data_IF_841966790153
#
_entry.id   IF_841966790153
#
_cell.length_a   1.000
_cell.length_b   1.000
_cell.length_c   1.000
_cell.angle_alpha   90.00
_cell.angle_beta   90.00
_cell.angle_gamma   90.00
#
_symmetry.space_group_name_H-M   'P 1'
#
loop_
_entity.id
_entity.type
_entity.pdbx_description
1 polymer ?
#
# COMPACT_ATOMS: atom_id res chain seq x y z
N UNK A 1 -76.04 4.68 -9.87
CA UNK A 1 -74.21 4.89 -9.84
C UNK A 1 -74.07 5.25 -11.90
N UNK A 2 -74.81 6.28 -11.80
CA UNK A 2 -73.89 7.81 -12.31
C UNK A 2 -72.22 7.70 -12.79
N UNK A 3 -72.31 8.49 -13.70
CA UNK A 3 -71.36 9.17 -14.39
C UNK A 3 -70.25 8.89 -14.54
N UNK A 4 -68.98 8.52 -15.51
CA UNK A 4 -68.71 9.74 -16.70
C UNK A 4 -67.32 10.27 -16.38
N UNK A 5 -66.67 10.89 -16.93
CA UNK A 5 -65.57 10.58 -18.74
C UNK A 5 -64.56 11.28 -18.13
N UNK A 6 -63.34 11.04 -19.01
CA UNK A 6 -62.25 11.51 -19.70
C UNK A 6 -61.87 13.09 -18.69
N UNK A 7 -60.60 12.98 -18.48
CA UNK A 7 -59.44 13.80 -18.49
C UNK A 7 -58.24 13.69 -18.29
N UNK A 8 -57.60 14.75 -20.21
CA UNK A 8 -56.41 15.09 -19.95
C UNK A 8 -56.59 16.45 -19.42
N UNK A 9 -55.06 16.49 -18.20
CA UNK A 9 -55.00 17.89 -18.17
C UNK A 9 -53.60 18.12 -18.37
N UNK A 10 -53.10 18.86 -19.12
CA UNK A 10 -51.85 19.27 -19.42
C UNK A 10 -51.26 20.42 -18.17
N UNK A 11 -50.08 20.29 -17.22
CA UNK A 11 -49.88 21.19 -15.99
C UNK A 11 -48.51 21.31 -16.78
N UNK A 12 -48.00 22.48 -17.04
CA UNK A 12 -47.05 23.18 -17.61
C UNK A 12 -45.53 23.03 -16.26
N UNK A 13 -43.94 22.91 -16.98
CA UNK A 13 -42.94 23.44 -16.06
C UNK A 13 -42.63 24.30 -15.08
N UNK A 14 -42.09 23.57 -14.13
CA UNK A 14 -41.90 24.53 -12.74
C UNK A 14 -40.29 23.78 -12.65
N UNK A 15 -39.01 24.11 -13.54
CA UNK A 15 -37.79 23.94 -13.12
C UNK A 15 -37.44 25.20 -12.01
N UNK A 16 -37.44 24.09 -10.67
CA UNK A 16 -36.86 24.49 -9.73
C UNK A 16 -35.99 24.05 -9.30
N UNK A 17 -34.44 24.88 -10.06
CA UNK A 17 -33.18 24.44 -9.15
C UNK A 17 -32.54 23.89 -8.43
N UNK A 18 -32.04 22.38 -8.13
CA UNK A 18 -31.34 21.98 -7.13
C UNK A 18 -30.12 21.78 -7.56
N UNK A 19 -29.54 23.06 -7.37
CA UNK A 19 -27.72 23.12 -7.35
C UNK A 19 -26.84 21.86 -6.11
N UNK A 20 -26.94 20.74 -6.73
CA UNK A 20 -25.80 19.69 -6.25
C UNK A 20 -24.77 20.63 -6.28
N UNK A 21 -24.16 21.11 -5.29
CA UNK A 21 -23.29 21.34 -4.91
C UNK A 21 -22.06 19.99 -5.10
N UNK A 22 -20.47 20.61 -6.19
CA UNK A 22 -20.21 20.18 -6.89
C UNK A 22 -18.70 19.03 -5.82
N UNK A 23 -19.56 17.94 -5.69
CA UNK A 23 -18.76 16.68 -5.01
C UNK A 23 -17.68 16.04 -6.54
N UNK A 24 -16.05 17.25 -5.58
CA UNK A 24 -15.25 16.84 -6.26
C UNK A 24 -14.75 15.33 -6.42
N UNK A 25 -15.02 15.00 -7.65
CA UNK A 25 -14.91 13.66 -7.78
C UNK A 25 -13.37 13.68 -8.54
N UNK A 26 -12.20 13.48 -7.76
CA UNK A 26 -11.16 13.61 -7.53
C UNK A 26 -10.78 12.49 -8.83
N UNK A 27 -10.29 12.64 -10.00
CA UNK A 27 -10.47 11.52 -10.86
C UNK A 27 -9.77 10.12 -10.78
N UNK A 28 -10.58 9.37 -10.79
CA UNK A 28 -9.96 7.59 -10.25
C UNK A 28 -8.71 7.66 -11.58
N UNK A 29 -7.52 7.06 -10.77
CA UNK A 29 -6.15 7.00 -11.13
C UNK A 29 -6.79 6.25 -12.72
N UNK A 30 -6.40 6.77 -13.57
CA UNK A 30 -6.49 6.22 -14.86
C UNK A 30 -5.36 4.97 -15.31
N UNK A 31 -6.19 3.96 -15.58
CA UNK A 31 -4.93 3.01 -16.17
C UNK A 31 -3.11 3.10 -16.39
N UNK A 32 -3.05 4.02 -16.61
CA UNK A 32 -1.57 4.66 -17.03
C UNK A 32 -0.93 5.32 -16.08
N UNK A 33 -1.89 5.56 -14.49
CA UNK A 33 -1.00 5.79 -13.02
C UNK A 33 0.17 4.73 -12.92
N UNK A 34 1.30 4.84 -12.77
CA UNK A 34 2.14 4.01 -12.82
C UNK A 34 1.93 2.90 -10.66
N UNK A 35 1.26 3.60 -10.15
CA UNK A 35 1.61 3.11 -8.48
C UNK A 35 0.28 2.86 -8.91
N UNK A 36 -0.72 3.09 -9.60
CA UNK A 36 -2.46 1.96 -9.83
C UNK A 36 -1.71 0.67 -10.62
N UNK A 37 -0.74 0.83 -11.60
CA UNK A 37 -0.41 -0.26 -12.17
C UNK A 37 0.15 -1.25 -11.50
N UNK A 38 1.15 -1.12 -10.20
CA UNK A 38 1.77 -1.91 -9.57
C UNK A 38 0.90 -2.12 -8.16
N UNK A 39 -0.39 -1.69 -7.85
CA UNK A 39 -0.62 -2.31 -6.37
C UNK A 39 -1.93 -3.17 -6.78
N UNK A 40 -2.79 -2.58 -8.68
CA UNK A 40 -4.14 -3.44 -8.49
C UNK A 40 -4.12 -4.63 -8.64
N UNK A 41 -2.83 -5.60 -8.96
CA UNK A 41 -2.78 -6.97 -8.90
C UNK A 41 -2.89 -7.12 -7.62
N UNK A 42 -2.85 -6.25 -6.55
CA UNK A 42 -3.10 -7.15 -4.73
C UNK A 42 -4.42 -6.50 -4.39
N UNK A 43 -4.97 -6.01 -5.38
CA UNK A 43 -6.68 -5.55 -5.02
C UNK A 43 -7.57 -6.68 -5.02
N UNK A 44 -8.25 -7.36 -4.18
CA UNK A 44 -8.71 -8.21 -3.60
C UNK A 44 -8.01 -9.69 -3.11
N UNK A 45 -6.87 -9.16 -3.23
CA UNK A 45 -5.92 -10.39 -2.63
C UNK A 45 -5.66 -10.44 -0.84
N UNK A 46 -5.84 -11.65 -0.12
CA UNK A 46 -5.78 -11.31 1.24
C UNK A 46 -4.37 -10.74 1.37
N UNK A 47 -3.73 -10.29 2.37
CA UNK A 47 -2.21 -10.06 3.23
C UNK A 47 -2.50 -11.00 3.96
N UNK A 48 -1.15 -11.89 3.89
CA UNK A 48 -0.86 -13.01 5.01
C UNK A 48 0.31 -12.55 5.39
N UNK A 49 0.69 -13.44 6.63
CA UNK A 49 1.90 -13.73 6.84
C UNK A 49 2.75 -12.20 7.61
N UNK A 50 1.76 -11.44 7.88
CA UNK A 50 2.04 -9.83 8.34
C UNK A 50 3.09 -9.72 9.43
N UNK A 51 4.18 -9.01 9.54
CA UNK A 51 5.67 -9.18 10.02
C UNK A 51 5.49 -8.16 10.56
N UNK A 52 6.03 -8.35 11.47
CA UNK A 52 7.44 -6.96 12.10
C UNK A 52 8.77 -7.76 11.79
N UNK A 53 9.57 -6.75 10.66
CA UNK A 53 11.06 -6.85 10.56
C UNK A 53 11.66 -6.18 11.64
N UNK A 54 13.24 -6.24 11.32
CA UNK A 54 13.73 -5.17 11.76
C UNK A 54 13.23 -3.84 12.68
N UNK A 55 13.21 -3.47 13.77
CA UNK A 55 12.44 -2.02 14.66
C UNK A 55 11.23 -1.89 14.08
N UNK A 56 10.52 -1.14 13.61
CA UNK A 56 9.27 -1.05 12.92
C UNK A 56 8.87 -1.44 11.85
N UNK A 57 9.73 -1.91 10.94
CA UNK A 57 9.72 -2.20 9.55
C UNK A 57 8.18 -3.35 9.28
N UNK A 58 7.58 -3.29 8.34
CA UNK A 58 6.32 -4.21 8.52
C UNK A 58 6.68 -5.02 6.91
N UNK A 59 6.33 -5.92 6.78
CA UNK A 59 6.32 -7.17 5.33
C UNK A 59 4.95 -7.84 5.67
N UNK A 60 4.14 -7.37 4.30
CA UNK A 60 2.62 -8.10 3.78
C UNK A 60 3.62 -8.94 2.52
N UNK A 61 2.70 -10.18 2.61
CA UNK A 61 2.87 -10.77 1.90
C UNK A 61 1.21 -11.01 0.81
N UNK A 62 1.11 -11.02 -0.25
CA UNK A 62 0.03 -11.77 -1.07
C UNK A 62 0.62 -12.71 -2.61
N UNK A 63 -0.85 -12.96 -2.54
CA UNK A 63 -0.90 -14.17 -3.99
C UNK A 63 -0.66 -15.39 -3.31
N UNK A 64 0.12 -16.31 -4.39
CA UNK A 64 0.46 -17.60 -4.16
C UNK A 64 1.55 -17.71 -3.58
N UNK A 65 1.57 -18.62 -1.81
CA UNK A 65 3.05 -18.82 -1.41
C UNK A 65 4.08 -19.70 -1.92
N UNK A 66 5.10 -19.22 -2.23
CA UNK A 66 6.22 -20.14 -2.39
C UNK A 66 7.45 -19.96 -1.48
N UNK A 67 8.28 -20.93 -1.36
CA UNK A 67 9.27 -20.85 -0.11
C UNK A 67 10.39 -20.34 -0.77
N UNK A 68 11.03 -18.95 -0.11
CA UNK A 68 12.80 -18.20 -0.61
C UNK A 68 13.57 -18.87 0.44
N UNK A 69 13.89 -20.13 -0.16
CA UNK A 69 15.59 -20.73 0.36
C UNK A 69 16.87 -19.86 0.32
N UNK A 70 17.32 -19.88 1.07
CA UNK A 70 18.81 -19.00 1.82
C UNK A 70 19.39 -19.94 1.76
N UNK A 71 20.55 -20.32 1.01
CA UNK A 71 21.74 -21.51 0.99
C UNK A 71 23.03 -20.85 2.30
N UNK A 72 23.51 -21.73 3.37
CA UNK A 72 24.50 -21.25 4.03
C UNK A 72 25.68 -20.47 3.44
N UNK A 73 26.26 -19.28 3.99
CA UNK A 73 26.96 -18.77 3.59
C UNK A 73 28.08 -18.38 3.78
N UNK A 74 29.26 -18.60 3.93
CA UNK A 74 30.41 -18.10 4.59
C UNK A 74 30.77 -16.61 5.04
N UNK A 75 30.28 -15.79 6.42
CA UNK A 75 30.75 -14.62 6.12
C UNK A 75 31.90 -13.70 6.87
N UNK A 76 32.08 -12.62 6.16
CA UNK A 76 33.51 -12.16 5.42
C UNK A 76 33.25 -11.30 7.22
N UNK A 77 32.29 -11.60 8.29
CA UNK A 77 32.03 -10.43 9.08
C UNK A 77 32.64 -11.24 10.46
N UNK A 78 33.60 -10.94 11.01
CA UNK A 78 34.17 -11.20 12.44
C UNK A 78 33.00 -11.59 13.63
N UNK A 79 31.76 -11.33 13.54
CA UNK A 79 30.98 -11.49 14.71
C UNK A 79 30.82 -12.73 14.85
N UNK A 80 30.76 -13.05 15.65
CA UNK A 80 30.60 -14.82 16.04
C UNK A 80 29.02 -14.80 16.16
N UNK A 81 28.15 -14.22 15.88
CA UNK A 81 26.74 -14.40 16.03
C UNK A 81 26.57 -14.81 14.64
N UNK A 82 26.65 -13.61 13.91
CA UNK A 82 26.13 -13.42 12.45
C UNK A 82 26.87 -14.10 11.78
N UNK A 83 28.04 -14.86 11.92
CA UNK A 83 28.66 -15.81 11.05
C UNK A 83 28.09 -17.27 11.47
N UNK A 84 27.57 -17.14 12.78
CA UNK A 84 26.82 -18.38 12.72
C UNK A 84 25.64 -18.34 12.04
N UNK A 85 24.81 -17.30 12.03
CA UNK A 85 23.54 -17.64 11.53
C UNK A 85 23.69 -17.79 9.76
N UNK A 86 24.54 -17.27 9.46
CA UNK A 86 24.72 -16.90 8.10
C UNK A 86 25.08 -18.52 7.48
N UNK A 87 25.93 -19.43 8.09
CA UNK A 87 26.06 -20.70 8.28
C UNK A 87 25.02 -21.78 8.41
N UNK A 88 23.37 -21.26 8.32
CA UNK A 88 22.44 -22.03 8.28
C UNK A 88 20.98 -21.66 6.98
N UNK A 89 20.72 -22.96 6.44
CA UNK A 89 20.02 -22.20 5.77
C UNK A 89 18.97 -21.52 6.30
N UNK A 90 18.02 -20.60 5.47
CA UNK A 90 16.88 -19.90 5.89
C UNK A 90 16.14 -20.49 4.98
N UNK A 91 14.81 -20.92 5.19
CA UNK A 91 13.88 -21.18 4.86
C UNK A 91 12.95 -20.19 4.93
N UNK A 92 12.02 -19.31 3.98
CA UNK A 92 11.11 -18.03 4.44
C UNK A 92 10.08 -18.42 3.57
N UNK A 93 9.05 -19.06 3.93
CA UNK A 93 7.81 -18.30 3.22
C UNK A 93 7.92 -16.64 2.36
N UNK A 94 6.81 -16.98 0.85
CA UNK A 94 6.95 -15.29 0.27
C UNK A 94 6.02 -15.62 -0.68
N UNK A 95 5.14 -14.52 -0.43
CA UNK A 95 4.15 -14.27 -1.58
C UNK A 95 4.76 -13.68 -3.16
N UNK A 96 3.96 -14.57 -3.87
CA UNK A 96 4.09 -13.57 -5.10
C UNK A 96 4.39 -12.46 -5.63
N UNK A 97 3.80 -11.92 -4.24
CA UNK A 97 3.82 -10.52 -4.32
C UNK A 97 4.59 -10.05 -2.46
N UNK A 98 5.49 -9.04 -2.77
CA UNK A 98 5.59 -8.72 -0.79
C UNK A 98 5.69 -7.32 -0.86
N UNK A 99 4.83 -6.54 -0.22
CA UNK A 99 5.14 -5.36 0.49
C UNK A 99 5.89 -5.15 1.64
N UNK A 100 7.16 -3.92 1.79
CA UNK A 100 7.79 -3.78 2.50
C UNK A 100 7.74 -2.14 3.02
N UNK A 101 7.10 -2.45 4.03
CA UNK A 101 7.41 -0.86 4.66
C UNK A 101 8.96 -0.67 5.56
N UNK A 102 8.99 0.66 5.08
CA UNK A 102 10.66 0.83 5.34
C UNK A 102 10.72 2.40 5.91
N UNK A 103 11.67 2.89 6.22
CA UNK A 103 12.14 4.10 6.09
C UNK A 103 11.00 5.40 6.07
N UNK A 104 9.64 4.71 6.77
CA UNK A 104 8.60 5.99 6.79
C UNK A 104 7.98 5.91 7.90
N UNK A 105 7.16 6.74 8.92
CA UNK A 105 6.20 7.00 9.85
C UNK A 105 5.18 5.51 9.05
N UNK A 106 4.59 5.04 9.96
CA UNK A 106 3.37 4.58 9.76
C UNK A 106 2.45 4.48 10.44
N UNK A 107 1.15 3.74 10.76
CA UNK A 107 0.34 3.79 11.65
C UNK A 107 -1.07 2.82 11.03
N UNK A 108 -1.31 1.97 12.21
CA UNK A 108 -2.40 0.74 11.97
C UNK A 108 -3.95 1.17 12.84
N UNK A 109 -4.88 1.61 11.87
CA UNK A 109 -6.24 2.19 12.93
C UNK A 109 -6.63 0.54 11.92
N UNK A 110 -7.82 0.21 13.10
CA UNK A 110 -8.98 -0.72 12.70
C UNK A 110 -10.34 -0.21 13.50
N UNK A 111 -11.41 0.41 12.46
CA UNK A 111 -12.56 0.98 12.65
C UNK A 111 -12.58 2.72 12.67
N UNK A 112 -10.77 2.92 12.39
CA UNK A 112 -10.81 4.44 12.72
C UNK A 112 -10.04 4.60 14.08
N UNK A 113 -10.19 3.59 14.85
CA UNK A 113 -9.04 3.42 16.20
C UNK A 113 -7.56 3.25 16.20
N UNK A 114 -6.51 3.77 16.00
CA UNK A 114 -5.25 3.63 16.23
C UNK A 114 -4.90 1.99 17.13
N UNK A 115 -4.44 1.32 16.48
CA UNK A 115 -3.80 0.40 17.21
C UNK A 115 -2.47 0.06 17.59
N UNK A 116 -2.02 0.71 16.75
CA UNK A 116 0.17 1.00 16.77
C UNK A 116 0.10 2.28 15.64
N UNK A 117 2.13 3.10 16.13
CA UNK A 117 2.38 3.37 15.09
C UNK A 117 3.73 2.93 14.83
N UNK A 118 4.68 3.34 13.91
CA UNK A 118 5.75 3.29 14.18
C UNK A 118 6.65 3.05 15.27
N UNK A 119 6.51 4.29 15.99
CA UNK A 119 7.24 4.29 17.52
C UNK A 119 6.31 3.54 18.63
N UNK A 120 5.57 3.00 18.30
CA UNK A 120 5.11 1.94 19.61
C UNK A 120 5.55 0.83 19.97
N UNK A 121 5.37 0.69 21.26
CA UNK A 121 6.45 -0.72 21.95
C UNK A 121 6.36 -2.17 20.55
N UNK A 122 7.01 -2.90 20.70
CA UNK A 122 7.17 -4.39 20.36
C UNK A 122 5.55 -4.74 20.21
N UNK A 123 5.07 -4.81 21.45
CA UNK A 123 4.07 -5.07 21.69
C UNK A 123 2.58 -5.22 20.75
N UNK A 124 2.92 -3.50 20.70
CA UNK A 124 1.54 -2.86 19.87
C UNK A 124 2.26 -3.04 18.23
N UNK A 125 2.94 -3.38 17.83
CA UNK A 125 3.19 -3.44 16.67
C UNK A 125 2.88 -5.10 16.42
N UNK A 126 3.10 -5.65 17.13
CA UNK A 126 2.49 -7.18 16.86
C UNK A 126 1.46 -7.11 16.83
N UNK A 127 0.59 -6.49 17.54
CA UNK A 127 -1.09 -6.65 17.73
C UNK A 127 -1.52 -6.10 16.04
N UNK A 128 -0.86 -5.04 16.16
CA UNK A 128 -1.40 -3.82 14.45
C UNK A 128 -0.46 -5.11 13.21
N UNK A 129 0.07 -6.18 13.21
CA UNK A 129 0.58 -6.78 12.61
C UNK A 129 -0.81 -8.09 12.25
N UNK A 130 -1.15 -8.53 13.44
CA UNK A 130 -2.46 -9.23 13.40
C UNK A 130 -3.14 -9.08 13.16
N UNK A 131 -3.75 -7.75 13.30
CA UNK A 131 -4.65 -7.04 12.70
C UNK A 131 -5.29 -7.07 11.39
N UNK A 132 -3.73 -6.56 10.70
CA UNK A 132 -3.86 -6.91 9.07
C UNK A 132 -3.72 -7.83 8.88
N UNK A 133 -3.21 -9.24 9.67
CA UNK A 133 -3.27 -10.17 8.70
C UNK A 133 -4.52 -11.57 8.38
N UNK A 134 -4.17 -11.51 7.29
CA UNK A 134 -5.60 -12.51 6.80
C UNK A 134 -6.55 -11.63 6.20
N UNK A 135 -6.58 -10.17 6.16
CA UNK A 135 -7.76 -9.26 5.65
C UNK A 135 -7.37 -9.36 4.17
N UNK A 136 -8.66 -8.36 3.62
CA UNK A 136 -8.04 -8.36 1.85
C UNK A 136 -8.04 -7.17 1.71
N UNK A 137 -7.17 -6.84 0.90
CA UNK A 137 -6.45 -5.70 0.44
C UNK A 137 -7.96 -4.99 -0.33
N UNK A 138 -8.57 -3.97 -0.15
CA UNK A 138 -9.90 -3.22 -1.03
C UNK A 138 -9.10 -1.84 -1.36
N UNK A 139 -8.70 -1.34 -1.29
CA UNK A 139 -8.15 -0.24 -1.78
C UNK A 139 -6.55 0.07 -1.61
N UNK A 140 -5.92 0.71 -2.31
CA UNK A 140 -5.06 1.25 -2.10
C UNK A 140 -4.58 3.14 -2.83
N UNK A 141 -4.06 3.75 -2.19
CA UNK A 141 -4.17 5.09 -2.34
C UNK A 141 -2.77 5.99 -1.83
N UNK A 142 -2.20 6.68 -3.20
CA UNK A 142 -1.41 7.71 -2.58
C UNK A 142 -1.26 9.50 -2.94
N UNK A 143 -0.65 9.92 -2.08
CA UNK A 143 -0.93 11.17 -1.90
C UNK A 143 0.73 12.19 -2.51
N UNK A 144 1.15 11.98 -3.56
CA UNK A 144 2.65 12.45 -4.01
C UNK A 144 2.41 13.65 -3.40
N UNK A 145 1.69 14.70 -3.27
CA UNK A 145 2.04 15.99 -2.71
C UNK A 145 2.23 15.82 -1.12
N UNK A 146 1.99 15.00 -0.97
CA UNK A 146 2.09 14.48 0.58
C UNK A 146 3.04 13.41 0.94
N UNK A 147 3.57 12.54 0.45
CA UNK A 147 4.67 11.80 -0.05
C UNK A 147 3.83 10.44 1.26
N UNK A 148 2.49 10.79 0.95
CA UNK A 148 1.68 9.63 1.82
C UNK A 148 0.94 8.67 0.63
N UNK A 149 0.65 7.25 1.84
CA UNK A 149 -0.18 5.95 1.17
C UNK A 149 -0.83 5.88 2.06
N UNK A 150 -2.10 5.03 1.83
CA UNK A 150 -3.08 4.52 2.28
C UNK A 150 -3.65 2.96 1.89
N UNK A 151 -3.34 2.47 2.80
CA UNK A 151 -3.37 0.27 2.04
C UNK A 151 -5.52 0.43 3.19
N UNK A 152 -5.83 0.24 1.99
CA UNK A 152 -7.49 -0.47 3.62
C UNK A 152 -8.15 -1.69 2.95
N UNK A 153 -8.36 -2.40 4.30
CA UNK A 153 -8.75 -3.84 4.42
C UNK A 153 -10.42 -3.85 4.41
N UNK A 154 -10.48 -5.10 4.31
CA UNK A 154 -11.81 -5.48 4.43
C UNK A 154 -13.07 -5.42 5.91
N UNK A 155 -11.95 -6.15 6.60
CA UNK A 155 -12.60 -6.31 7.82
C UNK A 155 -11.87 -5.17 9.22
N UNK A 156 -12.00 -3.39 8.14
CA UNK A 156 -11.84 -1.94 8.54
C UNK A 156 -10.92 -1.61 9.44
N UNK A 157 -9.51 -2.72 9.18
CA UNK A 157 -8.01 -2.17 9.27
C UNK A 157 -7.35 -1.13 7.88
N UNK A 158 -6.60 -0.45 8.59
CA UNK A 158 -6.54 0.59 7.46
C UNK A 158 -4.80 0.72 7.95
N UNK A 159 -3.90 0.66 6.87
CA UNK A 159 -2.47 1.23 6.77
C UNK A 159 -2.38 2.27 6.46
N UNK A 160 -1.57 3.29 7.00
CA UNK A 160 -1.16 4.71 6.51
C UNK A 160 0.16 5.18 6.45
N UNK A 161 1.00 5.43 5.85
CA UNK A 161 2.78 5.67 5.86
C UNK A 161 2.43 7.24 5.46
N UNK A 162 3.56 7.85 5.93
CA UNK A 162 4.22 9.52 5.89
C UNK A 162 5.41 9.21 5.97
N UNK A 163 6.28 10.82 5.56
CA UNK A 163 7.76 10.24 5.23
C UNK A 163 8.14 10.91 6.71
N UNK A 164 9.52 10.66 6.98
CA UNK A 164 10.47 10.95 8.45
C UNK A 164 11.01 12.70 7.73
N UNK A 165 11.01 12.87 6.97
CA UNK A 165 11.82 14.25 6.84
C UNK A 165 13.16 14.04 6.07
N UNK A 166 13.69 12.62 5.86
CA UNK A 166 14.96 12.41 5.31
C UNK A 166 15.25 12.15 3.76
N UNK A 167 13.97 11.91 2.90
CA UNK A 167 14.30 11.65 1.73
C UNK A 167 14.29 10.20 0.89
N UNK A 168 14.27 9.10 1.88
CA UNK A 168 14.23 8.27 2.00
C UNK A 168 13.14 7.17 0.99
N UNK A 169 13.18 6.28 0.95
CA UNK A 169 12.42 5.37 0.06
C UNK A 169 11.28 4.87 1.75
N UNK A 170 9.60 5.26 1.00
CA UNK A 170 8.90 4.94 2.26
C UNK A 170 8.24 3.38 2.56
N UNK A 171 8.64 2.93 1.06
CA UNK A 171 7.96 1.52 0.77
C UNK A 171 8.51 0.87 -0.31
N UNK A 172 8.45 -0.37 -0.38
CA UNK A 172 8.78 -1.12 -1.95
C UNK A 172 7.89 -2.50 -2.01
N UNK A 173 7.44 -2.33 -3.33
CA UNK A 173 6.60 -3.51 -3.48
C UNK A 173 7.41 -4.18 -4.34
N UNK A 174 7.45 -5.55 -4.22
CA UNK A 174 8.40 -7.08 -4.94
C UNK A 174 7.27 -7.65 -5.58
N UNK A 175 7.50 -7.71 -6.74
CA UNK A 175 6.36 -8.05 -8.14
C UNK A 175 6.93 -9.60 -8.41
N UNK A 176 5.96 -10.11 -9.09
CA UNK A 176 6.53 -11.72 -9.29
C UNK A 176 7.21 -11.96 -10.72
N UNK A 177 7.29 -10.79 -11.36
CA UNK A 177 8.45 -10.17 -12.52
C UNK A 177 9.59 -10.62 -12.45
N UNK A 178 9.99 -10.06 -11.07
CA UNK A 178 11.41 -9.97 -10.41
C UNK A 178 11.84 -8.11 -10.23
N UNK A 179 10.57 -7.16 -11.11
CA UNK A 179 10.33 -6.04 -10.93
C UNK A 179 10.40 -5.44 -9.50
N UNK A 180 10.78 -4.32 -9.12
CA UNK A 180 10.32 -3.79 -8.16
C UNK A 180 9.75 -2.11 -8.43
N UNK A 181 8.51 -1.81 -7.58
CA UNK A 181 8.19 -0.72 -7.20
C UNK A 181 8.07 0.32 -5.84
N UNK A 182 8.97 1.38 -6.12
CA UNK A 182 9.57 1.74 -4.75
C UNK A 182 8.57 3.38 -4.80
N UNK A 183 8.74 3.48 -3.56
CA UNK A 183 7.74 4.92 -3.29
C UNK A 183 8.58 5.47 -2.46
N UNK A 184 8.70 7.11 -2.36
CA UNK A 184 9.89 7.94 -1.95
C UNK A 184 9.18 8.62 -1.21
N UNK A 185 9.61 9.18 -0.29
CA UNK A 185 9.26 10.76 0.48
C UNK A 185 8.82 11.81 -0.30
N UNK A 186 9.43 11.99 -1.36
CA UNK A 186 9.14 13.42 -2.00
C UNK A 186 7.67 12.93 -3.10
N UNK A 187 7.06 12.03 -3.44
CA UNK A 187 5.76 11.54 -3.83
C UNK A 187 6.30 10.88 -5.13
N UNK A 188 8.14 10.44 -5.82
CA UNK A 188 8.18 10.24 -6.78
C UNK A 188 8.27 8.49 -6.16
N UNK A 189 8.45 7.94 -7.66
CA UNK A 189 8.53 6.47 -7.53
C UNK A 189 10.16 6.00 -9.04
N UNK A 190 10.26 4.54 -8.52
CA UNK A 190 10.86 4.11 -9.27
C UNK A 190 10.18 3.02 -9.77
N UNK A 191 10.80 2.49 -10.72
CA UNK A 191 9.88 0.75 -11.13
C UNK A 191 11.19 0.33 -11.82
N UNK A 192 11.45 -0.85 -11.76
CA UNK A 192 12.28 -1.90 -12.76
C UNK A 192 12.95 -3.00 -11.72
N UNK A 193 14.20 -3.80 -12.43
CA UNK A 193 14.31 -4.94 -12.12
C UNK A 193 15.02 -4.70 -10.29
N UNK A 194 14.47 -5.62 -9.50
CA UNK A 194 15.29 -5.77 -7.79
C UNK A 194 16.47 -5.73 -7.81
N UNK A 195 17.10 -5.90 -9.10
CA UNK A 195 18.65 -6.47 -9.22
C UNK A 195 19.29 -4.85 -9.02
N UNK A 196 18.88 -3.62 -9.60
CA UNK A 196 19.35 -2.76 -9.80
C UNK A 196 19.91 -2.34 -9.17
N UNK A 197 21.92 -1.83 -9.28
CA UNK A 197 21.96 -1.30 -8.35
C UNK A 197 21.37 0.15 -7.50
N UNK A 198 21.87 0.52 -6.31
CA UNK A 198 21.32 1.77 -5.64
C UNK A 198 21.40 2.97 -7.06
N UNK A 199 23.06 3.60 -7.41
CA UNK A 199 23.26 4.39 -8.12
C UNK A 199 22.65 4.49 -10.03
N UNK A 200 21.80 3.85 -10.26
CA UNK A 200 21.12 3.41 -10.96
C UNK A 200 19.90 3.56 -11.41
N UNK A 201 19.33 3.52 -9.96
CA UNK A 201 17.96 3.75 -9.65
C UNK A 201 17.66 5.29 -10.26
N UNK A 202 16.20 5.02 -10.91
CA UNK A 202 16.14 6.75 -11.48
C UNK A 202 14.72 6.64 -11.14
N UNK A 203 14.20 8.07 -10.59
CA UNK A 203 13.23 8.52 -9.79
C UNK A 203 12.26 9.08 -10.75
N UNK A 204 10.94 9.20 -10.87
CA UNK A 204 9.97 9.99 -11.51
C UNK A 204 8.95 10.24 -10.81
N UNK A 205 8.42 11.61 -11.29
CA UNK A 205 7.58 11.66 -10.41
C UNK A 205 5.80 11.22 -10.73
N UNK A 206 5.20 10.66 -9.48
CA UNK A 206 4.17 10.27 -9.46
C UNK A 206 3.05 10.06 -10.33
N UNK A 207 3.01 11.62 -10.09
CA UNK A 207 2.23 12.72 -11.06
C UNK A 207 3.12 13.94 -11.27
N UNK A 208 2.96 14.52 -12.75
CA UNK A 208 3.58 15.32 -13.48
C UNK A 208 3.29 17.03 -12.37
N UNK A 209 3.79 17.76 -11.83
CA UNK A 209 3.35 19.05 -11.68
C UNK A 209 2.96 19.91 -12.72
N UNK A 210 1.64 19.87 -12.07
CA UNK A 210 0.67 20.81 -12.61
C UNK A 210 0.88 21.95 -12.51
N UNK A 211 2.06 22.53 -13.28
CA UNK A 211 2.55 24.04 -13.09
C UNK A 211 1.47 24.50 -13.60
N UNK A 212 0.87 25.49 -12.71
CA UNK A 212 -0.29 26.33 -13.34
C UNK A 212 0.47 27.61 -13.63
#
# INVERSE_FOLDING_TARGET
MLHSPDIQIILRKENAGIKSAGMDTQPHPTQSDPFYRAVAPLIGLPAWFVRRGHGSFLTLEFGAPSLRIREPKVSPDNSGKVAALSRRRKVLPRGEWHLWIYCCHWRVLSRGEEIAWSEASDKKISAATSELDGQILTAAEADPAQGTSVFKFDLGATLQTWPYGSGDTQWMLYMPSGDVFSYREDGSYSSGPGSLPPEQVVWQPLRPDTTD
#
